data_IF_545526548481
#
_entry.id   IF_545526548481
#
_cell.length_a   1.000
_cell.length_b   1.000
_cell.length_c   1.000
_cell.angle_alpha   90.00
_cell.angle_beta   90.00
_cell.angle_gamma   90.00
#
_symmetry.space_group_name_H-M   'P 1'
#
loop_
_entity.id
_entity.type
_entity.pdbx_description
1 polymer ?
#
# COMPACT_ATOMS: atom_id res chain seq x y z
N UNK A 1 -13.71 -3.20 23.83
CA UNK A 1 -12.79 -3.18 22.56
C UNK A 1 -13.55 -2.80 21.48
N UNK A 2 -13.04 -1.84 20.74
CA UNK A 2 -13.66 -1.61 19.09
C UNK A 2 -12.79 -2.65 18.31
N UNK A 3 -13.71 -2.92 17.44
CA UNK A 3 -13.57 -4.16 16.37
C UNK A 3 -12.74 -3.88 15.00
N UNK A 4 -11.09 -4.09 15.07
CA UNK A 4 -10.55 -3.43 14.08
C UNK A 4 -10.27 -4.45 13.31
N UNK A 5 -9.82 -4.29 12.19
CA UNK A 5 -9.69 -5.20 11.11
C UNK A 5 -8.53 -4.75 10.08
N UNK A 6 -7.32 -5.21 10.23
CA UNK A 6 -6.76 -4.83 9.07
C UNK A 6 -6.15 -6.03 8.27
N UNK A 7 -6.80 -5.63 6.99
CA UNK A 7 -6.36 -6.78 5.83
C UNK A 7 -5.37 -6.82 5.80
N UNK A 8 -4.58 -8.04 5.05
CA UNK A 8 -3.28 -8.23 4.48
C UNK A 8 -3.55 -8.83 3.50
N UNK A 9 -3.33 -8.04 2.65
CA UNK A 9 -3.02 -8.59 1.36
C UNK A 9 -2.22 -9.69 0.69
N UNK A 10 -2.20 -11.11 0.65
CA UNK A 10 -1.34 -12.22 0.28
C UNK A 10 -1.37 -11.94 -1.47
N UNK A 11 -0.40 -12.96 -1.75
CA UNK A 11 -0.67 -13.54 -2.83
C UNK A 11 -0.39 -14.94 -3.21
N UNK A 12 -1.33 -15.56 -3.54
CA UNK A 12 -1.47 -16.99 -3.94
C UNK A 12 -0.60 -17.83 -4.31
N UNK A 13 0.47 -17.27 -4.92
CA UNK A 13 1.53 -17.44 -5.51
C UNK A 13 2.66 -17.72 -4.58
N UNK A 14 3.03 -17.25 -2.81
CA UNK A 14 3.96 -17.01 -2.36
C UNK A 14 3.21 -17.71 -0.88
N UNK A 15 4.14 -18.13 -0.30
CA UNK A 15 3.90 -18.69 1.32
C UNK A 15 4.82 -17.95 2.44
N UNK A 16 3.73 -16.47 2.02
CA UNK A 16 4.74 -15.09 2.88
C UNK A 16 4.19 -15.68 4.69
N UNK A 17 5.16 -15.35 5.43
CA UNK A 17 5.05 -14.58 6.72
C UNK A 17 3.71 -13.86 7.03
N UNK A 18 2.56 -13.87 8.42
CA UNK A 18 2.05 -13.48 8.77
C UNK A 18 1.78 -12.51 9.89
N UNK A 19 1.47 -11.80 10.47
CA UNK A 19 1.32 -11.35 11.70
C UNK A 19 0.63 -11.81 12.17
N UNK A 20 0.56 -13.08 13.36
CA UNK A 20 -0.21 -13.82 14.01
C UNK A 20 -0.66 -12.63 15.44
N UNK A 21 -2.08 -12.09 15.38
CA UNK A 21 -2.60 -11.27 15.89
C UNK A 21 -4.28 -10.63 15.79
N UNK A 22 -5.17 -10.52 16.84
CA UNK A 22 -6.66 -10.29 16.57
C UNK A 22 -6.91 -9.38 15.52
N UNK A 23 -5.95 -8.06 15.40
CA UNK A 23 -6.56 -7.20 14.76
C UNK A 23 -5.58 -7.39 13.15
N UNK A 24 -4.75 -8.09 12.32
CA UNK A 24 -4.31 -8.35 11.37
C UNK A 24 -5.09 -9.50 10.78
N UNK A 25 -5.86 -9.22 10.03
CA UNK A 25 -6.31 -10.36 9.25
C UNK A 25 -6.08 -10.75 7.74
N UNK A 26 -4.86 -11.68 7.61
CA UNK A 26 -4.20 -11.67 6.13
C UNK A 26 -5.68 -12.72 5.49
N UNK A 27 -5.61 -12.35 4.16
CA UNK A 27 -6.49 -12.51 2.98
C UNK A 27 -5.36 -12.55 1.74
N UNK A 28 -5.97 -13.75 1.18
CA UNK A 28 -5.64 -14.30 -0.92
C UNK A 28 -6.02 -13.02 -1.38
N UNK A 29 -5.29 -12.43 -1.89
CA UNK A 29 -5.30 -11.79 -3.11
C UNK A 29 -6.19 -12.55 -4.38
N UNK A 30 -7.09 -12.56 -5.00
CA UNK A 30 -7.48 -13.30 -6.18
C UNK A 30 -7.45 -15.08 -6.01
N UNK A 31 -8.10 -15.44 -5.18
CA UNK A 31 -7.83 -16.57 -4.24
C UNK A 31 -8.85 -17.52 -5.38
N UNK A 32 -9.61 -16.92 -6.15
CA UNK A 32 -10.49 -17.21 -7.04
C UNK A 32 -9.83 -18.69 -8.21
N UNK A 33 -8.18 -17.94 -8.58
CA UNK A 33 -7.11 -19.01 -9.17
C UNK A 33 -6.11 -19.96 -8.38
N UNK A 34 -6.66 -19.69 -6.62
CA UNK A 34 -5.84 -20.45 -6.03
C UNK A 34 -5.93 -22.07 -6.17
N UNK A 35 -5.31 -22.84 -6.30
CA UNK A 35 -5.03 -24.21 -6.24
C UNK A 35 -4.43 -24.87 -5.10
N UNK A 36 -4.06 -23.87 -3.92
CA UNK A 36 -3.33 -24.53 -3.07
C UNK A 36 -4.79 -24.45 -1.94
N UNK A 37 -4.21 -25.51 -0.81
CA UNK A 37 -4.87 -26.08 0.50
C UNK A 37 -4.89 -24.99 1.68
N UNK A 38 -4.33 -23.41 1.44
CA UNK A 38 -4.59 -22.61 2.46
C UNK A 38 -5.66 -22.01 3.35
N UNK A 39 -5.28 -22.55 4.46
CA UNK A 39 -5.69 -22.23 6.02
C UNK A 39 -6.27 -20.81 5.60
N UNK A 40 -5.62 -19.72 5.13
CA UNK A 40 -5.95 -18.27 4.78
C UNK A 40 -7.13 -17.99 4.05
N UNK A 41 -7.51 -16.79 4.87
CA UNK A 41 -8.93 -16.72 3.93
C UNK A 41 -8.82 -16.00 2.64
N UNK A 42 -9.76 -16.58 1.60
CA UNK A 42 -9.62 -16.27 -0.05
C UNK A 42 -10.66 -14.76 0.33
N UNK A 43 -10.65 -13.92 -0.82
CA UNK A 43 -11.01 -12.73 -1.37
C UNK A 43 -12.34 -13.21 -2.40
N UNK A 44 -12.52 -14.74 -2.43
CA UNK A 44 -13.51 -15.44 -3.44
C UNK A 44 -14.96 -15.69 -3.03
N UNK A 45 -15.16 -15.34 -1.59
CA UNK A 45 -16.14 -15.83 -0.85
C UNK A 45 -17.32 -14.50 -0.68
N UNK A 46 -18.62 -14.80 -0.53
CA UNK A 46 -19.78 -13.55 -0.47
C UNK A 46 -19.68 -12.68 -1.95
N UNK A 47 -19.81 -12.01 -1.54
CA UNK A 47 -19.92 -10.57 -2.67
C UNK A 47 -18.73 -10.27 -2.61
N UNK A 48 -18.09 -10.21 -3.93
CA UNK A 48 -16.48 -10.32 -4.48
C UNK A 48 -16.02 -10.06 -5.91
N UNK A 49 -14.64 -9.00 -6.22
CA UNK A 49 -14.39 -8.86 -7.05
C UNK A 49 -13.54 -10.00 -7.21
N UNK A 50 -12.60 -11.60 -7.21
CA UNK A 50 -11.57 -11.73 -7.12
C UNK A 50 -11.11 -12.47 -7.98
N UNK A 51 -11.56 -12.65 -9.25
CA UNK A 51 -11.70 -12.72 -10.51
C UNK A 51 -10.88 -11.66 -11.37
N UNK A 52 -10.82 -10.62 -10.62
CA UNK A 52 -10.43 -9.20 -11.22
C UNK A 52 -8.55 -8.74 -10.29
N UNK A 53 -8.51 -9.85 -9.81
CA UNK A 53 -7.21 -9.91 -9.17
C UNK A 53 -6.15 -9.01 -10.43
N UNK A 54 -5.52 -9.50 -11.46
CA UNK A 54 -4.56 -9.04 -12.21
C UNK A 54 -4.64 -7.41 -12.44
N UNK A 55 -5.72 -7.09 -12.77
CA UNK A 55 -6.28 -5.14 -12.93
C UNK A 55 -6.34 -4.29 -11.65
N UNK A 56 -7.58 -4.70 -10.36
CA UNK A 56 -7.76 -4.73 -9.38
C UNK A 56 -6.18 -4.49 -8.37
N UNK A 57 -5.55 -5.55 -8.27
CA UNK A 57 -4.47 -5.95 -6.98
C UNK A 57 -5.49 -5.96 -6.00
N UNK A 58 -4.84 -5.30 -4.72
CA UNK A 58 -5.23 -5.75 -3.18
C UNK A 58 -6.75 -5.38 -3.19
N UNK A 59 -7.17 -4.24 -4.32
CA UNK A 59 -8.42 -3.53 -4.26
C UNK A 59 -9.23 -4.71 -3.92
N UNK A 60 -9.09 -6.00 -4.83
CA UNK A 60 -10.03 -7.42 -4.44
C UNK A 60 -10.32 -7.59 -3.13
N UNK A 61 -8.92 -7.47 -2.15
CA UNK A 61 -9.57 -7.63 -0.99
C UNK A 61 -9.49 -6.21 -0.27
N UNK A 62 -9.77 -5.29 -0.60
CA UNK A 62 -10.78 -3.91 0.16
C UNK A 62 -11.82 -3.87 -0.41
N UNK A 63 -12.88 -4.82 -1.39
CA UNK A 63 -14.09 -4.78 -1.89
C UNK A 63 -14.75 -5.84 -1.29
N UNK A 64 -13.52 -7.19 -1.07
CA UNK A 64 -14.59 -8.11 -0.14
C UNK A 64 -14.50 -7.75 1.54
N UNK A 65 -13.61 -7.21 1.86
CA UNK A 65 -13.48 -6.45 2.99
C UNK A 65 -14.50 -5.66 3.34
N UNK A 66 -15.23 -4.57 2.50
CA UNK A 66 -15.93 -3.59 2.19
C UNK A 66 -17.84 -4.57 2.30
N UNK A 67 -17.73 -5.65 1.47
CA UNK A 67 -18.80 -6.10 1.68
C UNK A 67 -19.37 -7.30 2.68
N UNK A 68 -18.15 -8.28 2.78
CA UNK A 68 -18.36 -9.27 3.68
C UNK A 68 -17.90 -9.09 5.35
N UNK A 69 -17.53 -8.14 5.62
CA UNK A 69 -17.11 -7.84 7.10
C UNK A 69 -17.39 -6.72 7.70
N UNK A 70 -17.97 -6.93 9.23
CA UNK A 70 -18.15 -5.78 10.13
C UNK A 70 -17.15 -5.15 10.65
N UNK A 71 -16.82 -4.33 10.94
CA UNK A 71 -15.59 -3.88 11.68
C UNK A 71 -16.03 -2.18 12.17
N UNK A 72 -15.40 -1.89 13.12
CA UNK A 72 -15.52 -0.77 13.54
C UNK A 72 -14.70 0.31 13.01
N UNK A 73 -13.17 -0.37 12.85
CA UNK A 73 -12.08 0.21 11.76
C UNK A 73 -11.83 -0.61 10.73
N UNK A 74 -11.19 -0.26 9.61
CA UNK A 74 -10.91 -0.78 8.64
C UNK A 74 -9.39 -0.54 8.09
N UNK A 75 -8.54 -1.53 8.45
CA UNK A 75 -7.32 -1.15 7.18
C UNK A 75 -7.05 -2.36 6.31
N UNK A 76 -5.90 -1.53 5.37
CA UNK A 76 -5.30 -2.33 4.51
C UNK A 76 -4.09 -2.15 4.29
N UNK A 77 -3.38 -3.09 3.86
CA UNK A 77 -1.97 -3.71 4.30
C UNK A 77 -1.56 -4.59 2.70
N UNK A 78 -0.20 -4.38 2.45
CA UNK A 78 0.25 -5.39 1.97
C UNK A 78 1.29 -6.76 2.39
N UNK A 79 1.04 -7.91 2.24
CA UNK A 79 2.35 -8.95 2.96
C UNK A 79 3.74 -8.42 3.08
N UNK A 80 4.03 -7.25 2.20
CA UNK A 80 5.03 -6.76 2.14
C UNK A 80 5.44 -5.39 2.80
N UNK A 81 4.64 -4.88 3.08
CA UNK A 81 4.21 -3.06 4.11
C UNK A 81 3.45 -3.48 4.90
N UNK A 82 3.42 -2.78 6.15
CA UNK A 82 3.04 -2.66 7.40
C UNK A 82 3.25 -0.82 7.85
N UNK A 83 1.78 -0.30 8.76
CA UNK A 83 2.41 0.72 9.37
C UNK A 83 3.29 0.56 10.42
N UNK A 84 3.87 1.11 11.09
CA UNK A 84 4.83 1.02 11.78
C UNK A 84 3.71 1.68 13.18
N UNK A 85 3.88 0.87 14.55
CA UNK A 85 3.32 1.23 15.79
C UNK A 85 3.98 1.71 16.86
N UNK A 86 5.72 1.64 16.29
CA UNK A 86 6.50 2.26 17.34
C UNK A 86 6.84 3.69 17.08
N UNK A 87 6.91 4.36 18.53
CA UNK A 87 7.27 5.66 18.74
C UNK A 87 8.84 6.06 18.46
N UNK A 88 9.31 5.31 18.14
CA UNK A 88 11.09 5.15 17.34
C UNK A 88 10.55 5.74 16.22
N UNK A 89 11.41 7.10 15.74
CA UNK A 89 11.86 7.06 13.98
C UNK A 89 12.81 6.30 13.90
N UNK A 90 13.05 5.78 12.72
CA UNK A 90 14.11 4.81 12.02
C UNK A 90 13.94 5.71 10.54
N UNK A 91 15.58 5.29 10.45
CA UNK A 91 16.00 5.57 8.92
C UNK A 91 15.27 5.43 7.67
N UNK A 92 14.53 6.30 7.18
CA UNK A 92 13.90 6.04 5.65
C UNK A 92 15.21 5.68 4.20
N UNK A 93 14.42 4.56 3.76
CA UNK A 93 14.87 4.68 2.34
C UNK A 93 14.22 5.67 1.76
N UNK A 94 14.33 5.21 -0.59
CA UNK A 94 13.43 6.01 -0.58
C UNK A 94 11.85 5.94 -1.13
N UNK A 95 11.47 6.81 -1.31
CA UNK A 95 9.48 6.51 -0.69
C UNK A 95 9.50 6.88 0.67
N UNK A 96 10.21 7.49 1.41
CA UNK A 96 9.83 7.58 2.71
C UNK A 96 9.30 6.62 3.45
N UNK A 97 9.96 5.34 3.08
CA UNK A 97 9.96 3.96 3.69
C UNK A 97 10.78 3.38 4.55
N UNK A 98 10.88 2.39 6.09
CA UNK A 98 11.56 2.24 6.51
C UNK A 98 11.63 0.71 5.26
N UNK A 99 13.42 0.08 5.36
CA UNK A 99 13.44 -1.10 4.64
C UNK A 99 14.15 -2.05 5.37
N UNK A 100 13.51 -2.85 5.41
CA UNK A 100 14.12 -4.15 6.25
C UNK A 100 13.87 -5.78 5.45
N UNK A 101 14.81 -6.71 5.56
CA UNK A 101 15.49 -7.84 5.00
C UNK A 101 13.89 -8.61 4.58
N UNK A 102 14.05 -8.95 6.22
CA UNK A 102 12.85 -10.00 6.31
C UNK A 102 11.53 -9.59 7.38
N UNK A 103 10.25 -10.07 7.24
CA UNK A 103 9.38 -9.99 8.60
C UNK A 103 9.77 -11.66 9.22
N UNK A 104 10.71 -11.08 10.24
CA UNK A 104 10.90 -11.98 11.16
C UNK A 104 9.79 -11.20 13.11
N UNK A 105 10.22 -12.48 13.80
CA UNK A 105 9.34 -11.98 15.05
C UNK A 105 10.18 -10.95 15.91
N UNK A 106 11.18 -10.85 15.29
CA UNK A 106 12.07 -9.55 15.70
C UNK A 106 11.75 -8.13 15.48
N UNK A 107 11.79 -8.37 13.82
CA UNK A 107 10.93 -7.14 13.27
C UNK A 107 9.75 -6.74 13.36
N UNK A 108 8.42 -7.76 14.02
CA UNK A 108 7.01 -7.65 14.67
C UNK A 108 7.45 -7.38 15.85
N UNK A 109 8.51 -7.78 16.62
CA UNK A 109 8.29 -6.44 17.78
C UNK A 109 9.20 -5.43 17.87
N UNK A 110 10.29 -5.19 17.30
CA UNK A 110 10.49 -3.98 16.56
C UNK A 110 9.48 -2.85 16.20
N UNK A 111 8.86 -2.99 15.69
CA UNK A 111 7.74 -1.85 14.94
C UNK A 111 6.17 -2.37 16.04
N UNK A 112 6.11 -2.89 16.55
CA UNK A 112 5.22 -2.99 17.52
C UNK A 112 4.21 -3.65 16.76
N UNK A 113 4.00 -4.71 15.63
CA UNK A 113 3.18 -5.39 14.56
C UNK A 113 2.15 -6.31 15.31
N UNK A 114 2.76 -7.26 16.62
CA UNK A 114 2.54 -7.43 17.15
C UNK A 114 2.09 -7.10 18.67
N UNK A 115 1.53 -6.19 18.49
CA UNK A 115 1.54 -5.57 19.81
C UNK A 115 -0.11 -4.71 19.71
N UNK A 116 -1.18 -6.08 19.81
CA UNK A 116 -2.37 -5.64 20.13
C UNK A 116 -3.15 -4.67 20.74
N UNK A 117 -2.50 -4.02 22.16
CA UNK A 117 -2.67 -3.61 22.98
C UNK A 117 -2.64 -2.09 22.50
N UNK A 118 -1.10 -1.78 21.87
CA UNK A 118 -0.91 -0.75 21.44
C UNK A 118 -1.49 -0.43 20.18
N UNK A 119 -1.45 -1.14 19.05
CA UNK A 119 -2.42 -0.90 18.16
C UNK A 119 -3.84 -0.24 18.13
N UNK A 120 -4.47 -0.99 19.42
CA UNK A 120 -5.66 -0.36 19.76
C UNK A 120 -5.84 0.89 20.13
N UNK A 121 -4.94 0.91 21.42
CA UNK A 121 -4.77 2.42 21.71
C UNK A 121 -4.62 3.64 21.16
N UNK A 122 -3.63 2.74 19.97
CA UNK A 122 -3.35 4.41 18.94
C UNK A 122 -4.83 3.77 17.82
N UNK A 123 -4.86 3.46 17.56
CA UNK A 123 -5.81 3.29 16.50
C UNK A 123 -7.32 4.52 16.80
N UNK A 124 -7.55 3.95 18.31
CA UNK A 124 -9.09 4.25 18.39
C UNK A 124 -8.91 6.30 19.39
N UNK A 125 -7.84 6.71 19.06
CA UNK A 125 -7.50 8.05 18.86
C UNK A 125 -7.66 8.98 17.96
N UNK A 126 -7.91 8.26 16.79
CA UNK A 126 -7.84 8.89 15.39
C UNK A 126 -9.05 8.73 14.16
N UNK A 127 -9.64 9.21 13.64
CA UNK A 127 -10.37 8.84 12.08
C UNK A 127 -9.38 7.84 11.62
N UNK A 128 -8.45 8.13 11.27
CA UNK A 128 -6.96 7.43 10.59
C UNK A 128 -5.85 7.59 11.32
N UNK A 129 -5.12 6.27 10.86
CA UNK A 129 -3.50 6.13 10.61
C UNK A 129 -3.21 6.14 9.06
N UNK A 130 -2.82 6.85 8.37
CA UNK A 130 -1.86 7.04 7.33
C UNK A 130 -0.55 7.05 7.58
N UNK A 131 0.07 6.66 6.20
CA UNK A 131 1.77 6.99 6.04
C UNK A 131 1.58 8.40 5.94
N UNK A 132 3.09 8.43 6.22
CA UNK A 132 4.04 9.45 5.95
C UNK A 132 3.80 10.00 4.62
N UNK A 133 3.94 10.84 4.25
CA UNK A 133 4.05 10.87 2.91
C UNK A 133 5.17 11.28 2.25
N UNK A 134 5.62 10.39 0.78
CA UNK A 134 6.61 10.53 -0.40
C UNK A 134 6.89 11.52 -1.24
N UNK A 135 8.14 11.79 -1.65
CA UNK A 135 8.23 12.85 -2.47
C UNK A 135 8.24 12.68 -4.10
N UNK A 136 7.12 13.56 -4.33
CA UNK A 136 6.94 13.05 -6.22
C UNK A 136 8.51 12.76 -7.10
N UNK A 137 9.02 13.85 -6.65
CA UNK A 137 10.30 13.71 -7.39
C UNK A 137 11.21 12.25 -6.92
N UNK A 138 10.93 11.49 -5.88
CA UNK A 138 11.68 10.29 -5.63
C UNK A 138 10.65 9.19 -6.36
N UNK A 139 9.61 9.24 -6.52
CA UNK A 139 9.00 8.16 -6.89
C UNK A 139 8.55 8.22 -8.83
N UNK A 140 9.05 9.22 -9.53
CA UNK A 140 8.86 9.58 -10.85
C UNK A 140 9.80 7.70 -11.35
N UNK A 141 9.13 7.38 -12.75
CA UNK A 141 9.51 6.99 -13.72
C UNK A 141 11.23 7.41 -14.37
N UNK A 142 12.23 6.40 -14.10
CA UNK A 142 13.46 6.87 -14.70
C UNK A 142 13.99 8.29 -14.29
N UNK A 143 13.37 8.49 -13.05
CA UNK A 143 14.27 9.73 -12.59
C UNK A 143 13.89 11.15 -13.14
N UNK A 144 12.62 11.05 -13.80
CA UNK A 144 11.95 12.26 -14.22
C UNK A 144 12.11 13.21 -13.71
N UNK A 145 12.62 14.35 -14.10
CA UNK A 145 12.67 15.57 -12.96
C UNK A 145 11.06 16.54 -13.17
N UNK A 146 10.25 15.99 -11.99
CA UNK A 146 9.34 16.35 -11.71
C UNK A 146 8.69 17.17 -10.61
N UNK A 147 8.00 18.11 -10.48
CA UNK A 147 7.70 18.81 -9.11
C UNK A 147 6.10 18.37 -8.53
N UNK A 148 5.43 18.10 -9.45
CA UNK A 148 3.81 17.54 -9.07
C UNK A 148 4.00 16.37 -8.73
N UNK A 149 2.54 15.87 -8.38
CA UNK A 149 2.01 14.74 -8.29
C UNK A 149 1.36 13.85 -9.80
N UNK A 150 1.00 14.78 -10.55
CA UNK A 150 0.87 15.48 -11.94
C UNK A 150 1.57 14.48 -12.79
N UNK A 151 2.94 15.53 -12.46
CA UNK A 151 4.16 15.21 -13.41
C UNK A 151 4.76 13.71 -13.40
N UNK A 152 4.45 13.48 -11.86
CA UNK A 152 4.97 11.84 -11.24
C UNK A 152 4.38 10.85 -12.15
N UNK A 153 2.97 11.10 -11.84
CA UNK A 153 1.97 9.96 -12.51
C UNK A 153 2.39 9.91 -14.20
N UNK A 154 2.26 10.73 -14.53
CA UNK A 154 2.06 11.32 -16.11
C UNK A 154 3.70 10.84 -16.47
N UNK A 155 4.66 10.42 -15.68
CA UNK A 155 6.13 10.10 -16.54
C UNK A 155 6.08 8.59 -16.25
N UNK A 156 5.07 7.84 -15.90
CA UNK A 156 4.71 6.66 -16.45
C UNK A 156 3.47 6.09 -17.24
N UNK A 157 2.96 6.92 -18.18
CA UNK A 157 2.42 6.61 -19.31
C UNK A 157 3.64 5.77 -20.34
N UNK A 158 2.87 4.86 -21.07
CA UNK A 158 3.46 3.96 -21.78
C UNK A 158 3.78 2.81 -20.88
N UNK A 159 3.74 3.33 -19.86
CA UNK A 159 4.83 1.66 -18.77
C UNK A 159 3.67 1.57 -18.10
N UNK A 160 2.75 2.05 -17.34
CA UNK A 160 2.04 1.67 -16.47
C UNK A 160 0.55 1.61 -16.84
N UNK A 161 0.41 2.71 -17.78
CA UNK A 161 -1.20 2.91 -17.90
C UNK A 161 -0.71 4.03 -19.47
N UNK A 162 -2.23 3.75 -20.19
CA UNK A 162 -2.29 4.69 -21.60
C UNK A 162 -2.40 6.29 -21.42
N UNK A 163 -1.57 6.64 -22.16
CA UNK A 163 -1.77 8.58 -21.95
C UNK A 163 -2.86 8.80 -21.82
N UNK A 164 -3.10 10.20 -21.10
CA UNK A 164 -4.37 10.71 -20.61
C UNK A 164 -5.43 9.69 -20.11
N UNK A 165 -5.42 9.25 -19.41
CA UNK A 165 -5.69 7.74 -18.14
C UNK A 165 -6.21 8.94 -17.10
N UNK A 166 -5.09 9.63 -16.58
CA UNK A 166 -5.31 10.63 -15.21
C UNK A 166 -6.38 12.01 -15.92
N UNK A 167 -6.29 12.52 -16.97
CA UNK A 167 -7.60 13.23 -17.01
C UNK A 167 -8.97 12.50 -17.75
N UNK A 168 -8.81 11.20 -17.99
CA UNK A 168 -9.87 10.30 -17.95
C UNK A 168 -10.38 10.17 -16.23
N UNK A 169 -9.26 10.18 -15.81
CA UNK A 169 -9.83 9.62 -13.83
C UNK A 169 -10.31 11.40 -13.35
N UNK A 170 -9.91 12.06 -13.78
CA UNK A 170 -10.36 13.55 -13.51
C UNK A 170 -11.68 14.48 -13.78
N UNK A 171 -12.23 13.50 -14.95
CA UNK A 171 -13.36 13.47 -16.17
C UNK A 171 -14.27 12.93 -15.05
N UNK A 172 -14.06 11.49 -14.89
CA UNK A 172 -14.57 10.63 -14.22
C UNK A 172 -15.12 11.31 -12.53
N UNK A 173 -14.10 11.38 -12.01
CA UNK A 173 -14.27 12.06 -10.68
C UNK A 173 -15.20 12.97 -10.67
N UNK A 174 -15.03 14.17 -12.10
CA UNK A 174 -16.17 15.55 -11.98
C UNK A 174 -17.56 15.02 -12.10
N UNK A 175 -17.69 13.47 -13.02
CA UNK A 175 -18.84 13.38 -13.01
C UNK A 175 -19.76 12.26 -12.00
N UNK A 176 -19.15 11.62 -11.42
CA UNK A 176 -19.58 10.79 -10.61
C UNK A 176 -19.26 11.22 -8.99
N UNK A 177 -18.16 11.94 -8.58
CA UNK A 177 -18.16 12.33 -7.18
C UNK A 177 -17.66 13.87 -7.19
N UNK A 178 -17.93 14.63 -7.71
CA UNK A 178 -17.85 16.14 -7.51
C UNK A 178 -17.59 16.94 -7.06
N UNK A 179 -17.84 16.35 -5.71
CA UNK A 179 -17.26 16.82 -4.08
C UNK A 179 -15.65 16.66 -4.00
N UNK A 180 -14.86 15.73 -4.61
CA UNK A 180 -13.77 15.23 -4.58
C UNK A 180 -12.81 15.86 -5.38
N UNK A 181 -13.48 16.95 -6.84
CA UNK A 181 -12.69 17.27 -7.66
C UNK A 181 -12.06 17.96 -7.38
N UNK A 182 -12.24 19.01 -6.69
CA UNK A 182 -10.85 20.26 -6.22
C UNK A 182 -10.16 19.60 -5.13
N UNK A 183 -10.16 19.13 -4.39
CA UNK A 183 -9.57 18.27 -3.61
C UNK A 183 -8.54 17.65 -4.53
N UNK A 184 -9.07 16.92 -5.37
CA UNK A 184 -8.39 16.31 -6.59
C UNK A 184 -6.85 16.86 -7.43
N UNK A 185 -7.66 17.92 -7.54
CA UNK A 185 -7.10 18.78 -8.49
C UNK A 185 -5.95 19.55 -7.54
N UNK A 186 -6.11 19.98 -6.42
CA UNK A 186 -4.90 20.74 -5.29
C UNK A 186 -4.29 19.68 -4.80
N UNK A 187 -4.43 18.04 -4.46
CA UNK A 187 -3.56 16.99 -4.25
C UNK A 187 -2.83 16.69 -5.45
N UNK A 188 -3.12 16.84 -6.70
CA UNK A 188 -2.10 16.41 -8.22
C UNK A 188 -1.05 17.43 -8.36
N UNK A 189 -1.24 18.79 -7.64
CA UNK A 189 -0.89 19.49 -7.94
C UNK A 189 0.70 19.87 -6.52
N UNK A 190 0.27 19.32 -5.83
CA UNK A 190 1.14 19.26 -4.65
C UNK A 190 2.36 18.35 -5.24
N UNK A 191 3.35 18.05 -4.64
CA UNK A 191 4.38 17.31 -4.18
C UNK A 191 4.90 16.20 -3.26
N UNK A 192 3.69 15.97 -2.87
CA UNK A 192 4.10 14.74 -2.10
C UNK A 192 2.46 13.88 -2.06
N UNK A 193 2.91 12.31 -1.87
CA UNK A 193 2.36 11.52 -1.87
C UNK A 193 1.77 10.66 -1.05
N UNK A 194 0.61 10.23 -0.89
CA UNK A 194 0.63 9.10 -0.05
C UNK A 194 0.33 7.58 -0.46
N UNK A 195 1.34 7.04 -0.45
CA UNK A 195 1.80 6.06 -1.54
C UNK A 195 1.42 4.83 -0.98
N UNK A 196 1.03 3.57 -1.69
CA UNK A 196 1.41 2.33 -1.25
C UNK A 196 0.01 1.32 -0.70
N UNK A 197 -1.48 2.06 -0.54
CA UNK A 197 -2.56 1.90 -0.13
C UNK A 197 -2.22 1.39 1.14
N UNK A 198 -1.65 1.63 1.84
CA UNK A 198 -1.59 1.25 3.57
C UNK A 198 -2.43 2.28 4.55
N UNK A 199 -3.34 1.91 5.37
CA UNK A 199 -3.93 3.09 5.97
C UNK A 199 -4.80 1.88 7.00
N UNK A 200 -5.26 3.16 8.07
CA UNK A 200 -6.34 2.54 9.15
C UNK A 200 -7.37 3.28 8.98
N UNK A 201 -8.28 3.55 8.88
CA UNK A 201 -9.67 4.23 9.26
C UNK A 201 -10.92 3.89 9.91
N UNK A 202 -11.88 4.49 10.48
CA UNK A 202 -13.33 4.58 11.22
C UNK A 202 -13.78 3.33 9.82
N UNK A 203 -14.86 3.06 10.37
CA UNK A 203 -15.86 2.11 9.43
C UNK A 203 -16.57 3.40 8.52
N UNK A 204 -16.87 4.61 8.50
CA UNK A 204 -17.88 5.67 7.96
C UNK A 204 -16.75 6.15 6.79
N UNK A 205 -15.01 6.52 7.30
CA UNK A 205 -14.56 6.67 6.47
C UNK A 205 -13.97 5.68 5.11
N UNK A 206 -14.05 4.19 5.60
CA UNK A 206 -13.18 3.05 4.46
C UNK A 206 -15.01 3.22 3.67
N UNK A 207 -16.05 2.66 4.19
CA UNK A 207 -17.42 2.93 2.97
C UNK A 207 -17.15 3.81 2.33
N UNK A 208 -17.27 5.25 2.60
CA UNK A 208 -17.02 6.31 1.87
C UNK A 208 -15.61 5.89 0.69
N UNK A 209 -14.73 5.50 1.29
CA UNK A 209 -13.78 5.79 0.03
C UNK A 209 -14.08 4.10 -0.85
N UNK A 210 -14.70 3.22 -0.45
CA UNK A 210 -15.20 2.67 -1.41
C UNK A 210 -15.91 2.85 -2.25
N UNK A 211 -16.63 3.47 -1.81
CA UNK A 211 -18.08 4.03 -2.63
C UNK A 211 -17.58 5.25 -3.73
N UNK A 212 -16.30 6.21 -3.41
CA UNK A 212 -15.75 7.01 -4.14
C UNK A 212 -15.01 5.75 -5.29
N UNK A 213 -14.09 5.09 -5.11
CA UNK A 213 -13.12 4.39 -5.80
C UNK A 213 -13.53 3.33 -6.94
N UNK A 214 -14.33 2.78 -6.29
CA UNK A 214 -14.81 1.29 -7.12
C UNK A 214 -15.28 1.97 -8.41
N UNK A 215 -16.30 3.14 -7.89
CA UNK A 215 -17.36 2.98 -9.59
C UNK A 215 -16.22 3.90 -10.27
N UNK A 216 -15.30 4.56 -9.80
CA UNK A 216 -14.68 4.94 -11.26
C UNK A 216 -13.28 4.23 -11.52
N UNK A 217 -12.84 3.04 -10.90
CA UNK A 217 -11.98 2.26 -11.04
C UNK A 217 -12.48 1.17 -12.01
N UNK A 218 -13.99 0.71 -11.76
CA UNK A 218 -15.11 -0.03 -12.85
C UNK A 218 -14.89 0.76 -14.23
N UNK A 219 -14.89 1.89 -14.82
CA UNK A 219 -15.30 2.94 -15.52
C UNK A 219 -13.94 2.74 -16.46
N UNK A 220 -12.83 3.21 -15.30
CA UNK A 220 -11.27 3.40 -15.67
C UNK A 220 -11.23 1.66 -16.45
N UNK A 221 -11.23 0.71 -15.82
CA UNK A 221 -11.48 -0.84 -16.82
C UNK A 221 -11.82 -1.09 -17.99
N UNK A 222 -13.12 -0.54 -17.80
CA UNK A 222 -13.52 -0.24 -18.91
C UNK A 222 -13.42 0.82 -20.36
N UNK A 223 -12.44 1.57 -19.80
CA UNK A 223 -12.30 2.72 -21.19
C UNK A 223 -10.73 2.16 -21.27
N UNK A 224 -10.12 1.49 -20.52
CA UNK A 224 -8.83 1.24 -20.81
C UNK A 224 -7.74 0.40 -21.87
N UNK A 225 -7.19 0.49 -21.87
CA UNK A 225 -6.31 -1.58 -23.21
C UNK A 225 -5.91 -1.66 -21.83
N UNK A 226 -6.94 -3.08 -21.41
CA UNK A 226 -6.31 -3.51 -20.18
C UNK A 226 -5.40 -4.95 -20.70
N UNK A 227 -5.50 -4.93 -21.74
CA UNK A 227 -4.24 -6.15 -23.07
C UNK A 227 -3.19 -6.10 -21.98
N UNK A 228 -2.36 -4.16 -22.51
CA UNK A 228 -1.67 -3.75 -22.79
C UNK A 228 -1.27 -3.34 -21.36
N UNK A 229 -2.17 -2.30 -20.49
CA UNK A 229 -2.02 -2.14 -19.18
C UNK A 229 -2.91 -2.66 -17.79
N UNK A 230 -3.33 -3.61 -17.78
CA UNK A 230 -3.65 -4.54 -17.26
C UNK A 230 -3.91 -3.87 -15.49
N UNK A 231 -2.71 -3.38 -14.88
CA UNK A 231 -2.86 -3.10 -13.62
C UNK A 231 -3.51 -1.18 -13.75
N UNK A 232 -3.66 -0.88 -14.72
CA UNK A 232 -3.97 0.47 -14.92
C UNK A 232 -4.88 1.12 -14.05
N UNK A 233 -6.28 0.09 -13.98
CA UNK A 233 -7.52 0.19 -12.55
C UNK A 233 -6.41 -0.14 -11.18
N UNK A 234 -5.77 -0.57 -10.73
CA UNK A 234 -4.79 -0.58 -9.66
C UNK A 234 -4.28 0.53 -9.21
N UNK A 235 -3.42 1.04 -10.09
CA UNK A 235 -2.62 2.42 -10.10
C UNK A 235 -3.60 3.84 -9.79
N UNK A 236 -4.84 3.46 -10.72
CA UNK A 236 -5.92 4.48 -10.50
C UNK A 236 -6.11 4.68 -8.78
N UNK A 237 -6.80 3.29 -8.27
CA UNK A 237 -7.71 3.16 -7.32
C UNK A 237 -6.33 3.76 -5.74
N UNK A 238 -4.69 3.70 -6.15
CA UNK A 238 -3.67 4.43 -5.21
C UNK A 238 -4.26 5.87 -5.71
N UNK A 239 -4.39 6.00 -6.96
CA UNK A 239 -4.73 7.85 -6.57
C UNK A 239 -5.54 8.14 -6.38
N UNK A 240 -6.81 7.71 -6.16
CA UNK A 240 -8.26 7.80 -5.72
C UNK A 240 -7.71 8.26 -4.31
N UNK A 241 -7.15 6.74 -3.62
CA UNK A 241 -7.01 6.67 -2.32
C UNK A 241 -6.03 8.40 -1.34
N UNK A 242 -5.13 8.63 -2.28
CA UNK A 242 -4.63 9.94 -2.08
C UNK A 242 -5.65 10.92 -2.30
N UNK A 243 -6.25 11.00 -3.21
CA UNK A 243 -7.32 12.12 -3.21
C UNK A 243 -8.19 11.88 -1.68
N UNK A 244 -8.79 11.17 -1.75
CA UNK A 244 -9.36 10.92 -0.23
C UNK A 244 -9.01 11.67 0.72
N UNK A 245 -8.00 10.93 1.41
CA UNK A 245 -7.07 11.22 2.62
C UNK A 245 -7.07 12.54 2.31
N UNK A 246 -6.90 13.11 1.26
CA UNK A 246 -6.43 14.69 1.18
C UNK A 246 -7.84 15.67 1.22
N UNK A 247 -8.80 15.06 0.91
CA UNK A 247 -9.87 15.44 1.17
C UNK A 247 -10.00 15.50 2.57
N UNK A 248 -10.70 14.37 3.24
CA UNK A 248 -10.34 13.75 4.57
C UNK A 248 -9.80 15.06 5.44
N UNK A 249 -8.62 15.06 4.92
CA UNK A 249 -7.76 15.98 5.94
C UNK A 249 -7.97 17.68 6.08
N UNK A 250 -7.88 17.83 4.57
CA UNK A 250 -8.23 19.34 4.21
C UNK A 250 -9.09 20.38 4.22
N UNK A 251 -9.95 19.37 4.18
CA UNK A 251 -11.77 19.64 4.06
C UNK A 251 -12.58 20.00 5.27
N UNK A 252 -12.52 18.54 5.45
CA UNK A 252 -13.53 17.70 6.85
C UNK A 252 -12.74 17.91 8.42
N UNK A 253 -11.44 18.12 8.18
CA UNK A 253 -10.51 18.49 9.30
C UNK A 253 -10.48 16.96 9.76
N UNK A 254 -10.45 15.87 9.56
CA UNK A 254 -10.81 14.68 9.94
C UNK A 254 -9.31 14.44 10.60
N UNK A 255 -9.25 13.96 11.73
CA UNK A 255 -8.00 13.88 12.62
C UNK A 255 -7.47 12.73 12.23
N UNK A 256 -5.80 12.41 11.90
CA UNK A 256 -5.09 11.49 11.66
C UNK A 256 -3.80 11.40 12.19
N UNK A 257 -2.72 10.12 12.52
CA UNK A 257 -1.51 10.15 12.76
C UNK A 257 -1.00 9.66 11.76
N UNK A 258 0.17 10.30 11.04
CA UNK A 258 0.78 9.99 10.51
C UNK A 258 1.64 8.54 11.15
N UNK A 259 2.42 7.39 10.03
CA UNK A 259 3.50 6.72 10.81
C UNK A 259 3.96 6.55 9.51
N UNK A 260 6.17 5.75 10.01
CA UNK A 260 6.25 4.99 9.24
C UNK A 260 5.55 3.53 8.70
N UNK A 261 5.71 3.94 6.81
CA UNK A 261 5.15 2.45 6.80
C UNK A 261 6.95 1.77 6.45
N UNK A 262 6.72 0.26 6.81
CA UNK A 262 7.88 -0.74 6.86
C UNK A 262 7.83 -1.33 5.56
N UNK A 263 9.18 -1.56 5.17
CA UNK A 263 8.63 -2.94 3.55
C UNK A 263 9.47 -3.49 3.87
N UNK A 264 8.94 -4.41 3.70
CA UNK A 264 9.52 -5.96 3.76
C UNK A 264 10.27 -6.52 2.74
N UNK A 265 11.37 -6.72 1.81
CA UNK A 265 11.98 -7.16 1.34
C UNK A 265 11.49 -8.30 0.45
N UNK A 266 11.75 -9.30 1.35
CA UNK A 266 11.43 -11.00 1.53
C UNK A 266 10.51 -10.96 3.06
N UNK A 267 9.35 -11.83 2.45
CA UNK A 267 8.16 -12.09 3.59
C UNK A 267 7.88 -13.91 3.45
N UNK A 268 8.72 -14.77 2.45
CA UNK A 268 8.70 -16.14 2.95
C UNK A 268 8.86 -16.78 3.80
N UNK A 269 7.86 -17.32 4.22
CA UNK A 269 8.29 -18.25 5.73
C UNK A 269 9.70 -18.77 5.64
N UNK A 270 10.23 -18.79 7.35
CA UNK A 270 11.25 -19.29 7.07
C UNK A 270 10.88 -20.45 8.51
N UNK A 271 11.66 -21.76 7.66
CA UNK A 271 11.02 -23.30 7.40
C UNK A 271 12.24 -23.81 8.88
N UNK A 272 13.34 -23.37 9.13
CA UNK A 272 14.06 -23.78 9.92
C UNK A 272 15.32 -22.70 10.85
N UNK A 273 16.07 -23.04 11.42
CA UNK A 273 16.31 -22.32 12.71
C UNK A 273 17.78 -21.75 11.99
N UNK A 274 18.28 -22.79 10.97
CA UNK A 274 19.67 -22.81 10.17
C UNK A 274 19.39 -21.42 9.55
N UNK A 275 17.89 -21.43 8.42
CA UNK A 275 17.77 -20.17 7.74
C UNK A 275 17.73 -18.87 8.34
N UNK A 276 16.73 -19.13 9.61
CA UNK A 276 16.45 -17.82 10.74
C UNK A 276 18.11 -17.16 10.65
N UNK A 277 19.13 -18.02 11.11
CA UNK A 277 20.21 -17.27 11.49
C UNK A 277 21.25 -16.82 10.19
N UNK A 278 21.07 -17.59 9.02
CA UNK A 278 21.65 -17.04 7.71
C UNK A 278 20.63 -15.94 7.44
N UNK A 279 19.55 -15.77 7.30
CA UNK A 279 18.82 -14.87 7.19
C UNK A 279 19.30 -13.48 8.11
N UNK A 280 19.69 -13.63 9.86
CA UNK A 280 19.90 -12.40 10.25
C UNK A 280 20.95 -11.56 10.10
N UNK A 281 22.33 -13.10 9.54
CA UNK A 281 23.85 -12.56 9.04
C UNK A 281 23.46 -11.69 7.87
N UNK A 282 22.78 -11.67 6.92
CA UNK A 282 22.61 -11.15 5.38
C UNK A 282 21.80 -10.26 5.52
N UNK A 283 21.58 -9.87 6.92
CA UNK A 283 20.15 -8.98 7.43
C UNK A 283 21.23 -7.43 7.65
N UNK A 284 22.51 -8.06 8.13
CA UNK A 284 23.49 -7.14 9.52
C UNK A 284 24.50 -7.03 7.80
N UNK A 285 24.64 -7.86 7.10
CA UNK A 285 25.39 -7.95 5.90
C UNK A 285 24.82 -6.44 4.89
N UNK A 286 24.03 -6.77 4.68
CA UNK A 286 23.35 -6.07 3.73
C UNK A 286 22.68 -4.13 4.37
N UNK A 287 22.48 -4.31 5.44
CA UNK A 287 23.10 -2.94 5.88
C UNK A 287 24.45 -1.95 6.26
N UNK A 288 25.07 -3.28 6.42
CA UNK A 288 26.67 -2.76 6.34
C UNK A 288 26.91 -2.20 4.43
N UNK A 289 26.64 -3.46 4.02
CA UNK A 289 27.10 -2.56 2.37
C UNK A 289 26.27 -1.56 1.97
N UNK A 290 24.84 -1.39 2.43
CA UNK A 290 24.12 -0.41 1.92
C UNK A 290 25.10 0.86 2.85
N UNK A 291 25.03 1.23 3.94
CA UNK A 291 25.79 1.99 4.46
C UNK A 291 26.55 3.01 3.86
N UNK A 292 27.37 1.80 3.52
CA UNK A 292 28.82 2.27 2.22
C UNK A 292 28.52 2.81 0.85
N UNK A 293 27.77 1.91 0.51
CA UNK A 293 26.88 1.75 -0.89
C UNK A 293 25.92 3.21 -1.03
N UNK A 294 25.16 3.42 -0.29
CA UNK A 294 24.39 5.17 -0.11
C UNK A 294 25.40 6.53 0.11
N UNK A 295 26.72 6.00 0.66
CA UNK A 295 27.95 7.00 0.61
C UNK A 295 28.27 7.18 -0.57
N UNK A 296 28.72 6.04 -1.39
CA UNK A 296 29.77 6.20 -2.62
C UNK A 296 28.74 6.35 -3.52
N UNK A 297 27.13 5.71 -3.97
CA UNK A 297 26.58 5.62 -4.99
C UNK A 297 25.45 6.45 -4.15
N UNK A 298 25.02 7.61 -4.53
CA UNK A 298 23.76 8.44 -4.36
C UNK A 298 22.34 7.15 -4.73
N UNK A 299 21.70 7.28 -3.94
CA UNK A 299 20.74 6.38 -4.27
C UNK A 299 19.91 5.70 -5.76
N UNK A 300 20.16 7.11 -6.52
CA UNK A 300 19.93 7.09 -7.80
C UNK A 300 20.71 6.97 -8.65
N UNK A 301 22.12 6.52 -8.53
CA UNK A 301 22.95 5.96 -9.73
C UNK A 301 22.93 5.10 -10.50
N UNK A 302 23.11 5.36 -11.77
CA UNK A 302 23.20 4.29 -12.69
C UNK A 302 23.69 2.76 -12.68
N UNK A 303 24.64 3.19 -11.69
CA UNK A 303 25.51 2.43 -11.38
C UNK A 303 25.05 1.40 -10.04
N UNK A 304 23.96 1.92 -9.41
CA UNK A 304 23.68 1.16 -7.98
C UNK A 304 22.35 0.26 -8.93
N UNK A 305 21.94 0.00 -10.17
CA UNK A 305 21.04 -0.65 -10.61
C UNK A 305 21.57 -1.86 -11.45
N UNK A 306 23.14 -1.72 -11.71
CA UNK A 306 24.22 -3.10 -12.28
C UNK A 306 24.68 -3.47 -10.88
N UNK A 307 24.57 -3.18 -9.46
CA UNK A 307 24.58 -4.10 -8.57
C UNK A 307 23.63 -4.26 -8.07
N UNK A 308 21.97 -3.98 -8.26
CA UNK A 308 21.01 -5.30 -8.17
C UNK A 308 20.56 -6.38 -8.86
N UNK A 309 21.32 -6.54 -10.16
CA UNK A 309 21.61 -7.60 -10.91
C UNK A 309 22.14 -8.67 -10.41
N UNK A 310 23.12 -8.41 -9.54
CA UNK A 310 24.38 -9.12 -9.14
C UNK A 310 23.49 -9.95 -7.95
#
# INVERSE_FOLDING_TARGET
MSNIRIFVSHRIDIDSETVDTPVYFPVRCGAVYDESNSEIQGDDTGDNISKLRMSFCEFTVQYWAWKNVDADYYGLCHYRRYLSFSDKHYNNTAFNMVRELRLTAHEKKKYHLDDTQRINNVVQKYDMIIPVVAKASEMSYNRAEVKTLREMWESYNGVYFEQGIIDNMFSLIKELSPEYYNSACEYFSGEYHRAFNCYIMKKELFVRMCEFQFPIMNRIMEITDCKTYERAPGYIGEMLNGIFIHYMLTVENRSAKETQLVFFVNTEKINSAKEYYKCRIHAVADKAVRSVADKIFPMYSPRREKVKKL
#
